data_IF_445225719076
#
_entry.id   IF_445225719076
#
_cell.length_a   1.000
_cell.length_b   1.000
_cell.length_c   1.000
_cell.angle_alpha   90.00
_cell.angle_beta   90.00
_cell.angle_gamma   90.00
#
_symmetry.space_group_name_H-M   'P 1'
#
loop_
_entity.id
_entity.type
_entity.pdbx_description
1 polymer ?
#
# COMPACT_ATOMS: atom_id res chain seq x y z
N UNK A 1 11.92 72.52 -46.25
CA UNK A 1 10.28 72.57 -46.18
C UNK A 1 9.91 70.77 -46.24
N UNK A 2 10.42 70.05 -45.58
CA UNK A 2 9.81 68.86 -45.29
C UNK A 2 9.07 68.31 -44.38
N UNK A 3 7.95 67.74 -44.57
CA UNK A 3 7.07 67.67 -43.60
C UNK A 3 7.38 65.99 -42.60
N UNK A 4 7.00 66.26 -41.59
CA UNK A 4 7.68 65.02 -40.35
C UNK A 4 6.50 64.38 -40.34
N UNK A 5 7.02 62.96 -40.86
CA UNK A 5 6.35 61.80 -40.94
C UNK A 5 6.20 61.25 -39.25
N UNK A 6 4.37 61.28 -38.64
CA UNK A 6 4.52 60.38 -37.79
C UNK A 6 4.33 59.39 -37.55
N UNK A 7 4.98 58.35 -37.04
CA UNK A 7 4.86 56.93 -37.06
C UNK A 7 3.70 56.68 -35.62
N UNK A 8 2.80 56.27 -36.00
CA UNK A 8 1.68 55.66 -35.24
C UNK A 8 2.05 54.15 -35.04
N UNK A 9 2.55 53.94 -33.40
CA UNK A 9 2.83 52.61 -32.63
C UNK A 9 1.75 51.82 -32.83
N UNK A 10 1.35 50.80 -33.35
CA UNK A 10 0.00 49.90 -32.97
C UNK A 10 0.85 48.67 -31.71
N UNK A 11 0.18 49.17 -30.70
CA UNK A 11 0.37 48.00 -30.12
C UNK A 11 -0.45 46.63 -30.20
N UNK A 12 0.05 45.92 -30.14
CA UNK A 12 -0.59 44.22 -30.38
C UNK A 12 -1.11 43.73 -29.02
N UNK A 13 -1.98 43.91 -28.51
CA UNK A 13 -2.57 43.30 -27.13
C UNK A 13 -2.86 41.65 -27.58
N UNK A 14 -1.27 40.73 -27.17
CA UNK A 14 -1.51 39.39 -27.11
C UNK A 14 -2.31 38.84 -25.96
N UNK A 15 -3.75 38.62 -26.19
CA UNK A 15 -5.06 38.06 -25.33
C UNK A 15 -4.52 36.50 -25.24
N UNK A 16 -3.73 36.43 -23.99
CA UNK A 16 -3.41 34.80 -23.49
C UNK A 16 -4.95 34.47 -22.80
N UNK A 17 -5.43 33.44 -23.43
CA UNK A 17 -6.47 32.86 -22.81
C UNK A 17 -6.18 31.67 -22.18
N UNK A 18 -5.84 31.40 -21.29
CA UNK A 18 -5.36 30.63 -19.71
C UNK A 18 -6.51 29.90 -19.86
N UNK A 19 -6.44 28.59 -20.94
CA UNK A 19 -7.04 27.20 -20.86
C UNK A 19 -7.41 26.50 -19.57
N UNK A 20 -8.42 27.02 -18.56
CA UNK A 20 -8.17 26.34 -17.11
C UNK A 20 -8.82 24.67 -17.92
N UNK A 21 -7.46 23.67 -17.61
CA UNK A 21 -8.04 22.24 -17.60
C UNK A 21 -8.36 22.17 -16.46
N UNK A 22 -9.78 22.17 -16.30
CA UNK A 22 -10.21 21.30 -14.94
C UNK A 22 -9.87 19.77 -14.70
N UNK A 23 -8.92 19.44 -14.15
CA UNK A 23 -8.77 18.16 -13.80
C UNK A 23 -10.07 17.82 -12.22
N UNK A 24 -10.82 17.29 -13.80
CA UNK A 24 -11.93 16.72 -13.23
C UNK A 24 -11.23 15.48 -12.05
N UNK A 25 -11.03 15.15 -10.91
CA UNK A 25 -10.93 14.24 -10.11
C UNK A 25 -11.86 12.80 -10.44
N UNK A 26 -11.58 11.92 -11.25
CA UNK A 26 -12.18 10.59 -11.41
C UNK A 26 -12.81 9.85 -9.89
N UNK A 27 -14.05 10.21 -9.85
CA UNK A 27 -14.95 9.65 -8.62
C UNK A 27 -14.18 8.03 -9.29
N UNK A 28 -13.72 7.58 -7.88
CA UNK A 28 -13.65 6.06 -8.16
C UNK A 28 -14.48 5.30 -8.38
N UNK A 29 -14.46 4.20 -9.22
CA UNK A 29 -15.75 3.64 -9.72
C UNK A 29 -16.27 2.67 -8.00
N UNK A 30 -17.88 2.76 -8.36
CA UNK A 30 -18.52 2.10 -7.49
C UNK A 30 -17.68 1.19 -6.96
N UNK A 31 -17.32 0.41 -6.06
CA UNK A 31 -17.46 -0.91 -5.58
C UNK A 31 -18.19 -1.94 -6.07
N UNK A 32 -17.66 -2.46 -7.05
CA UNK A 32 -19.11 -3.77 -6.99
C UNK A 32 -19.04 -4.68 -6.06
N UNK A 33 -20.81 -5.37 -6.14
CA UNK A 33 -21.32 -4.78 -5.02
C UNK A 33 -20.54 -7.07 -4.52
N UNK A 34 -20.08 -7.07 -3.29
CA UNK A 34 -19.50 -8.55 -2.93
C UNK A 34 -20.44 -9.79 -3.76
N UNK A 35 -19.46 -10.56 -3.95
CA UNK A 35 -19.78 -12.11 -4.61
C UNK A 35 -21.05 -12.67 -3.31
N UNK A 36 -22.21 -13.13 -3.52
CA UNK A 36 -23.20 -13.83 -3.24
C UNK A 36 -22.81 -15.08 -2.04
N UNK A 37 -21.58 -15.58 -2.63
CA UNK A 37 -20.62 -16.43 -2.13
C UNK A 37 -19.86 -16.04 -1.04
N UNK A 38 -19.68 -14.67 -0.87
CA UNK A 38 -19.03 -14.32 0.51
C UNK A 38 -19.84 -14.64 1.79
N UNK A 39 -19.50 -15.28 2.68
CA UNK A 39 -20.01 -14.81 4.05
C UNK A 39 -20.31 -13.73 4.63
N UNK A 40 -21.81 -13.47 4.82
CA UNK A 40 -21.58 -12.19 5.56
C UNK A 40 -21.39 -12.32 6.87
N UNK A 41 -20.79 -11.25 7.49
CA UNK A 41 -20.35 -11.44 9.05
C UNK A 41 -19.03 -12.36 9.21
N UNK A 42 -18.20 -12.63 7.78
CA UNK A 42 -17.17 -13.46 8.18
C UNK A 42 -15.95 -12.55 8.68
N UNK A 43 -15.05 -13.06 8.92
CA UNK A 43 -13.25 -12.76 9.57
C UNK A 43 -13.30 -12.05 8.13
N UNK A 44 -12.39 -11.08 8.35
CA UNK A 44 -11.29 -10.07 7.24
C UNK A 44 -10.14 -10.96 7.83
N UNK A 45 -9.83 -11.10 6.52
CA UNK A 45 -8.62 -11.43 6.21
C UNK A 45 -7.07 -10.61 4.96
N UNK A 46 -6.11 -10.35 5.40
CA UNK A 46 -5.53 -9.17 5.44
C UNK A 46 -4.20 -10.44 4.34
N UNK A 47 -4.40 -10.51 3.24
CA UNK A 47 -3.26 -10.98 2.45
C UNK A 47 -2.18 -10.32 2.27
N UNK A 48 -0.63 -9.95 2.55
CA UNK A 48 0.00 -9.29 2.18
C UNK A 48 1.02 -10.21 1.48
N UNK A 49 1.80 -9.18 0.41
CA UNK A 49 2.58 -9.51 -0.10
C UNK A 49 4.13 -8.81 -0.48
N UNK A 50 4.96 -9.21 0.33
CA UNK A 50 5.93 -8.19 0.99
C UNK A 50 7.44 -8.60 -0.78
N UNK A 51 7.79 -7.06 -1.42
CA UNK A 51 8.78 -7.61 -2.40
C UNK A 51 9.94 -7.39 -1.79
N UNK A 52 10.77 -8.16 -1.73
CA UNK A 52 12.23 -7.15 -0.86
C UNK A 52 12.67 -6.70 -2.02
N UNK A 53 13.98 -5.85 -1.81
CA UNK A 53 14.97 -5.40 -2.71
C UNK A 53 15.82 -6.62 -2.81
N UNK A 54 16.75 -6.37 -3.81
CA UNK A 54 17.55 -7.46 -4.40
C UNK A 54 18.53 -7.62 -3.42
N UNK A 55 18.44 -8.86 -2.83
CA UNK A 55 19.25 -9.51 -1.93
C UNK A 55 19.08 -9.31 -0.88
N UNK A 56 17.44 -8.67 -0.13
CA UNK A 56 17.67 -8.13 0.78
C UNK A 56 16.11 -9.07 1.47
N UNK A 57 16.02 -10.12 1.00
CA UNK A 57 14.71 -11.00 1.51
C UNK A 57 15.00 -11.59 2.71
N UNK A 58 16.54 -12.40 3.26
CA UNK A 58 16.81 -12.54 4.34
C UNK A 58 16.90 -11.55 5.69
N UNK A 59 17.10 -10.08 5.10
CA UNK A 59 16.72 -9.21 5.86
C UNK A 59 15.37 -8.84 6.47
N UNK A 60 14.50 -8.94 5.65
CA UNK A 60 12.57 -8.96 5.85
C UNK A 60 12.26 -10.46 6.70
N UNK A 61 13.09 -11.68 6.57
CA UNK A 61 12.70 -12.58 7.62
C UNK A 61 13.28 -12.47 8.71
N UNK A 62 14.72 -12.06 8.81
CA UNK A 62 15.17 -11.45 10.21
C UNK A 62 14.39 -10.29 10.82
N UNK A 63 13.75 -9.64 9.98
CA UNK A 63 12.92 -8.53 10.70
C UNK A 63 11.91 -9.08 11.49
N UNK A 64 10.98 -10.29 10.65
CA UNK A 64 10.10 -10.21 11.44
C UNK A 64 9.91 -11.66 12.42
N UNK A 65 11.14 -12.39 12.54
CA UNK A 65 11.81 -13.34 13.33
C UNK A 65 11.83 -12.74 14.82
N UNK A 66 12.92 -11.81 14.71
CA UNK A 66 13.15 -11.06 15.84
C UNK A 66 12.20 -10.22 16.17
N UNK A 67 11.55 -9.32 15.31
CA UNK A 67 10.46 -8.16 16.30
C UNK A 67 9.19 -8.07 15.70
N UNK A 68 8.81 -7.88 14.36
CA UNK A 68 7.57 -8.02 13.41
C UNK A 68 7.01 -8.85 14.17
N UNK A 69 6.54 -9.44 14.22
CA UNK A 69 5.55 -10.77 15.44
C UNK A 69 5.05 -11.18 16.56
N UNK A 70 6.12 -10.40 17.17
CA UNK A 70 6.19 -10.32 18.98
C UNK A 70 5.42 -8.45 18.91
N UNK A 71 5.55 -7.78 18.18
CA UNK A 71 4.82 -6.52 18.14
C UNK A 71 3.44 -6.72 17.30
N UNK A 72 3.35 -7.41 16.15
CA UNK A 72 2.14 -7.74 15.77
C UNK A 72 1.36 -8.85 17.22
N UNK A 73 1.82 -9.60 18.03
CA UNK A 73 1.40 -9.72 19.24
C UNK A 73 0.56 -8.98 20.09
N UNK A 74 1.59 -7.82 20.64
CA UNK A 74 1.66 -6.81 21.39
C UNK A 74 0.48 -5.81 20.83
N UNK A 75 -0.27 -6.34 19.94
CA UNK A 75 -0.93 -5.12 19.47
C UNK A 75 -2.26 -6.24 18.63
N UNK A 76 -2.08 -7.08 19.15
CA UNK A 76 -3.39 -8.34 19.19
C UNK A 76 -3.85 -8.73 17.61
N UNK A 77 -3.21 -8.37 16.62
CA UNK A 77 -2.72 -9.28 15.33
C UNK A 77 -3.05 -10.30 15.18
N UNK A 78 -3.44 -10.67 14.62
CA UNK A 78 -4.11 -12.71 14.54
C UNK A 78 -3.02 -12.97 13.35
N UNK A 79 -1.84 -13.78 13.44
CA UNK A 79 -1.28 -14.62 12.28
C UNK A 79 -1.86 -15.79 11.69
N UNK A 80 -2.28 -15.95 10.24
CA UNK A 80 -2.68 -17.45 9.62
C UNK A 80 -1.56 -18.11 9.63
N UNK A 81 -0.85 -16.84 8.96
CA UNK A 81 0.63 -18.03 8.54
C UNK A 81 1.61 -17.27 7.48
N UNK A 82 3.11 -17.22 7.32
CA UNK A 82 3.63 -17.24 6.30
C UNK A 82 4.05 -18.06 5.82
N UNK A 83 4.04 -17.97 4.20
CA UNK A 83 4.88 -18.74 2.86
C UNK A 83 5.83 -18.11 2.21
N UNK A 84 7.10 -18.19 1.40
CA UNK A 84 7.35 -18.05 0.01
C UNK A 84 7.58 -18.50 -0.78
N UNK A 85 7.59 -18.06 -2.01
CA UNK A 85 7.54 -18.81 -2.80
C UNK A 85 8.41 -20.34 -3.07
N UNK A 86 8.11 -21.18 -4.19
CA UNK A 86 9.37 -22.16 -4.02
C UNK A 86 9.73 -22.03 -4.90
N UNK A 87 9.68 -21.45 -6.54
CA UNK A 87 10.22 -21.00 -7.55
C UNK A 87 10.78 -19.67 -8.05
N UNK A 88 12.14 -19.68 -8.43
CA UNK A 88 12.35 -18.40 -9.19
C UNK A 88 11.44 -17.65 -9.84
N UNK A 89 10.85 -18.27 -10.75
CA UNK A 89 9.70 -17.41 -11.58
C UNK A 89 8.92 -16.90 -11.14
N UNK A 90 8.26 -17.40 -9.72
CA UNK A 90 7.17 -16.99 -8.87
C UNK A 90 7.90 -16.05 -7.81
N UNK A 91 8.86 -15.57 -7.68
CA UNK A 91 9.46 -14.64 -6.76
C UNK A 91 10.47 -15.18 -5.26
N UNK A 92 10.53 -16.64 -5.52
CA UNK A 92 11.39 -17.02 -4.22
C UNK A 92 12.51 -16.18 -3.47
N UNK A 93 13.02 -15.14 -4.81
CA UNK A 93 13.96 -14.85 -4.17
C UNK A 93 13.85 -13.14 -3.30
N UNK A 94 12.62 -13.21 -3.51
CA UNK A 94 12.31 -11.69 -3.07
C UNK A 94 10.85 -11.62 -2.34
N UNK A 95 9.91 -12.69 -2.18
CA UNK A 95 8.76 -12.14 -1.71
C UNK A 95 8.50 -13.16 -0.39
N UNK A 96 7.90 -12.51 0.00
CA UNK A 96 7.30 -13.23 1.45
C UNK A 96 5.89 -12.71 1.42
N UNK A 97 5.05 -13.64 1.52
CA UNK A 97 3.83 -13.65 1.79
C UNK A 97 3.35 -13.90 2.87
N UNK A 98 2.11 -13.37 3.56
CA UNK A 98 1.47 -13.33 4.92
C UNK A 98 0.07 -13.44 5.15
N UNK A 99 -0.54 -13.48 6.11
CA UNK A 99 -2.14 -13.31 6.24
C UNK A 99 -2.43 -13.32 7.65
N UNK A 100 -3.14 -12.82 7.58
CA UNK A 100 -3.40 -11.49 8.97
C UNK A 100 -5.08 -12.04 9.02
N UNK A 101 -5.76 -11.94 10.59
CA UNK A 101 -7.57 -12.19 10.27
C UNK A 101 -7.55 -11.17 11.17
N UNK A 102 -8.68 -10.72 10.83
CA UNK A 102 -9.47 -9.63 12.00
C UNK A 102 -10.85 -9.69 12.06
N UNK A 103 -11.55 -9.50 13.27
CA UNK A 103 -12.83 -9.36 12.91
C UNK A 103 -13.64 -8.47 12.08
N UNK A 104 -12.80 -7.15 11.68
CA UNK A 104 -13.51 -6.43 10.68
C UNK A 104 -12.98 -5.37 10.02
N UNK A 105 -13.13 -4.72 8.97
CA UNK A 105 -12.49 -3.49 8.78
C UNK A 105 -12.10 -2.81 10.01
N UNK A 106 -12.84 -1.96 10.53
CA UNK A 106 -12.24 -1.63 11.78
C UNK A 106 -11.47 -1.88 12.59
N UNK A 107 -11.61 -2.77 13.35
CA UNK A 107 -10.61 -3.37 14.09
C UNK A 107 -9.17 -3.71 13.26
N UNK A 108 -9.07 -4.27 12.18
CA UNK A 108 -8.06 -4.00 11.09
C UNK A 108 -7.31 -2.92 11.15
N UNK A 109 -7.81 -1.55 10.59
CA UNK A 109 -7.39 -0.14 10.83
C UNK A 109 -7.11 0.29 11.88
N UNK A 110 -7.58 -0.11 13.10
CA UNK A 110 -7.39 0.42 14.50
C UNK A 110 -5.59 -0.31 15.02
N UNK A 111 -5.72 -2.07 14.18
CA UNK A 111 -4.83 -2.47 14.86
C UNK A 111 -3.50 -2.33 13.99
N UNK A 112 -3.75 -1.90 12.87
CA UNK A 112 -2.53 -1.16 12.11
C UNK A 112 -2.07 -0.07 12.07
N UNK A 113 -2.81 1.22 12.88
CA UNK A 113 -3.00 2.35 13.32
C UNK A 113 -1.58 2.12 14.38
N UNK A 114 -2.15 1.37 15.62
CA UNK A 114 -1.23 0.98 17.11
C UNK A 114 -0.36 0.31 16.25
N UNK A 115 -0.31 -0.36 16.01
CA UNK A 115 1.52 -1.13 15.17
C UNK A 115 2.31 0.21 14.55
N UNK A 116 1.72 1.19 13.68
CA UNK A 116 2.08 1.28 12.83
C UNK A 116 3.04 2.99 14.22
N UNK A 117 2.20 3.18 14.73
CA UNK A 117 2.98 4.63 15.71
C UNK A 117 3.66 3.79 16.81
N UNK A 118 3.92 2.76 16.82
CA UNK A 118 4.50 1.93 18.24
C UNK A 118 5.65 2.61 18.30
N UNK A 119 6.17 2.99 19.10
CA UNK A 119 7.93 3.52 19.24
C UNK A 119 8.78 2.46 18.38
N UNK A 120 8.46 1.28 18.97
CA UNK A 120 9.55 0.15 19.24
C UNK A 120 9.06 -0.38 17.67
N UNK A 121 7.94 -0.49 16.97
CA UNK A 121 8.00 -0.61 15.52
C UNK A 121 9.03 0.10 14.34
N UNK A 122 8.47 1.83 14.89
CA UNK A 122 9.41 2.69 14.38
C UNK A 122 10.83 2.50 14.17
N UNK A 123 11.45 2.20 15.71
CA UNK A 123 12.83 2.12 15.60
C UNK A 123 13.00 0.83 15.19
N UNK A 124 12.93 -0.53 15.34
CA UNK A 124 12.77 -1.68 14.04
C UNK A 124 12.84 -1.28 12.69
N UNK A 125 11.91 -0.48 12.33
CA UNK A 125 11.72 -0.23 10.71
C UNK A 125 12.63 0.87 10.75
N UNK A 126 13.68 1.85 11.10
CA UNK A 126 14.80 2.75 11.16
C UNK A 126 15.55 1.52 10.80
N UNK A 127 16.04 0.78 11.86
CA UNK A 127 17.33 0.18 11.92
C UNK A 127 17.36 -1.21 10.88
N UNK A 128 16.02 -1.73 10.18
CA UNK A 128 16.26 -2.23 9.39
C UNK A 128 16.54 -2.09 7.94
N UNK A 129 16.16 -0.51 7.57
CA UNK A 129 16.25 0.07 6.64
C UNK A 129 17.79 1.34 6.72
N UNK A 130 18.82 0.59 7.71
CA UNK A 130 19.73 1.75 8.27
C UNK A 130 21.19 1.49 6.90
N UNK A 131 21.05 -0.04 6.68
CA UNK A 131 22.04 -0.27 5.19
C UNK A 131 21.65 -0.31 4.32
N UNK A 132 20.06 0.64 3.86
CA UNK A 132 19.40 0.52 2.51
C UNK A 132 17.56 -0.16 2.69
N UNK A 133 16.80 0.48 2.26
CA UNK A 133 15.88 -0.14 2.12
C UNK A 133 15.70 -1.62 1.98
N UNK A 134 14.91 -2.52 2.64
CA UNK A 134 14.85 -4.01 2.36
C UNK A 134 13.57 -4.33 1.80
N UNK A 135 12.90 -3.26 1.37
CA UNK A 135 11.14 -3.69 1.21
C UNK A 135 11.55 -2.64 0.04
N UNK A 136 10.96 -3.28 -1.29
CA UNK A 136 10.63 -2.29 -2.73
C UNK A 136 9.53 -1.60 -2.43
N UNK A 137 7.72 -2.76 -2.60
CA UNK A 137 6.81 -2.23 -2.47
C UNK A 137 6.12 -3.61 -1.54
N UNK A 138 5.07 -3.14 -1.23
CA UNK A 138 4.21 -3.73 -0.62
C UNK A 138 2.73 -3.84 -1.17
N UNK A 139 1.77 -5.29 -1.64
CA UNK A 139 0.57 -5.38 -2.53
C UNK A 139 -0.22 -6.10 -0.96
N UNK A 140 -1.39 -5.49 -0.75
CA UNK A 140 -2.67 -5.98 0.09
C UNK A 140 -3.77 -6.61 -0.69
N UNK A 141 -4.28 -7.35 -0.35
CA UNK A 141 -6.09 -8.23 -0.99
C UNK A 141 -6.40 -8.39 0.32
N UNK A 142 -7.45 -7.76 0.51
CA UNK A 142 -8.83 -8.36 1.54
C UNK A 142 -9.49 -9.49 1.00
N UNK A 143 -9.51 -10.41 1.46
CA UNK A 143 -10.51 -11.41 1.74
C UNK A 143 -11.19 -11.63 2.85
N UNK A 144 -12.60 -12.22 2.44
CA UNK A 144 -13.58 -12.88 3.18
C UNK A 144 -13.64 -14.47 3.12
N UNK A 145 -14.12 -15.15 4.17
CA UNK A 145 -14.57 -16.54 4.03
C UNK A 145 -15.77 -17.03 2.98
N UNK A 146 -15.73 -17.88 1.80
CA UNK A 146 -16.67 -17.76 1.20
C UNK A 146 -18.03 -18.89 2.44
N UNK A 147 -18.94 -19.32 1.40
CA UNK A 147 -19.98 -19.97 2.04
C UNK A 147 -19.24 -21.42 2.41
N UNK A 148 -18.47 -21.61 1.51
CA UNK A 148 -18.22 -23.36 1.50
C UNK A 148 -16.90 -23.72 1.87
N UNK A 149 -16.42 -22.50 2.79
CA UNK A 149 -14.95 -22.46 3.56
C UNK A 149 -15.02 -23.53 4.45
N UNK A 150 -14.44 -24.29 4.65
CA UNK A 150 -14.16 -25.28 5.97
C UNK A 150 -14.19 -24.80 7.42
N UNK A 151 -15.30 -24.72 8.33
CA UNK A 151 -15.44 -24.25 9.41
C UNK A 151 -13.52 -25.20 10.12
N UNK A 152 -13.22 -23.67 10.81
CA UNK A 152 -12.01 -23.93 11.45
C UNK A 152 -12.46 -23.86 13.03
#
# INVERSE_FOLDING_TARGET
>A
MLPMHMRTKIATVSLFLLALTAVRAQRPAPEAAPSPSLKAGAKLYELRTYFAMPGKLEDVHKRFRDHTLRIFAKHGMTVVGFWGPVYKKDGSENKLVYMLSFKDRAERDAKWRAFATDPEWQKVSKESDANGKILDHVESVFLYDTDYTPAK
#
